data_IF_957313357612
#
_entry.id   IF_957313357612
#
_cell.length_a   1.000
_cell.length_b   1.000
_cell.length_c   1.000
_cell.angle_alpha   90.00
_cell.angle_beta   90.00
_cell.angle_gamma   90.00
#
_symmetry.space_group_name_H-M   'P 1'
#
loop_
_entity.id
_entity.type
_entity.pdbx_description
1 polymer ?
#
# COMPACT_ATOMS: atom_id res chain seq x y z
N UNK A 1 -27.29 -2.76 2.71
CA UNK A 1 -26.63 -2.00 2.65
C UNK A 1 -24.86 -1.89 2.22
N UNK A 2 -24.65 -1.46 0.72
CA UNK A 2 -23.62 -1.49 0.47
C UNK A 2 -22.49 -0.70 1.15
N UNK A 3 -21.94 -1.68 1.65
CA UNK A 3 -20.53 -1.40 2.53
C UNK A 3 -19.66 -0.72 0.86
N UNK A 4 -19.70 0.87 1.18
CA UNK A 4 -18.84 1.34 0.32
C UNK A 4 -17.51 1.64 0.91
N UNK A 5 -17.07 0.78 0.08
CA UNK A 5 -15.40 0.39 -0.05
C UNK A 5 -14.93 2.38 0.36
N UNK A 6 -14.14 2.24 1.46
CA UNK A 6 -13.54 3.10 0.94
C UNK A 6 -12.15 3.94 0.23
N UNK A 7 -12.37 2.92 -0.68
CA UNK A 7 -11.17 3.01 -1.63
C UNK A 7 -12.19 3.97 -3.06
N UNK A 8 -11.09 5.25 -3.09
CA UNK A 8 -11.58 6.03 -4.03
C UNK A 8 -10.94 5.39 -5.43
N UNK A 9 -11.15 5.97 -6.48
CA UNK A 9 -10.16 5.67 -7.75
C UNK A 9 -9.21 6.58 -7.75
N UNK A 10 -9.43 7.47 -7.05
CA UNK A 10 -7.57 8.24 -6.47
C UNK A 10 -6.88 7.38 -5.43
N UNK A 11 -7.67 7.21 -4.43
CA UNK A 11 -6.53 6.66 -3.75
C UNK A 11 -6.02 4.97 -4.11
N UNK A 12 -6.91 4.12 -4.50
CA UNK A 12 -6.60 2.92 -5.42
C UNK A 12 -5.20 3.72 -6.53
N UNK A 13 -5.50 4.56 -7.38
CA UNK A 13 -4.42 5.47 -8.23
C UNK A 13 -3.05 5.40 -7.17
N UNK A 14 -3.06 6.25 -6.07
CA UNK A 14 -1.87 6.31 -5.36
C UNK A 14 -1.28 5.34 -4.65
N UNK A 15 -1.62 4.29 -4.33
CA UNK A 15 -1.42 2.76 -3.65
C UNK A 15 -0.82 2.24 -5.05
N UNK A 16 -1.22 2.59 -5.68
CA UNK A 16 -1.13 1.41 -7.13
C UNK A 16 0.83 2.30 -7.61
N UNK A 17 0.66 3.39 -7.36
CA UNK A 17 1.93 4.06 -7.67
C UNK A 17 2.97 4.31 -6.92
N UNK A 18 2.95 4.27 -5.37
CA UNK A 18 3.73 3.73 -4.28
C UNK A 18 3.80 2.51 -4.37
N UNK A 19 3.28 1.43 -4.82
CA UNK A 19 4.13 -0.14 -4.75
C UNK A 19 4.37 0.01 -6.12
N UNK A 20 4.32 0.75 -7.47
CA UNK A 20 4.89 0.56 -8.95
C UNK A 20 6.40 0.96 -8.49
N UNK A 21 6.45 2.23 -7.69
CA UNK A 21 8.05 2.95 -7.63
C UNK A 21 9.02 1.74 -6.39
N UNK A 22 8.61 0.85 -6.05
CA UNK A 22 9.44 0.02 -5.12
C UNK A 22 9.08 -1.14 -5.63
N UNK A 23 10.46 -1.63 -6.60
CA UNK A 23 10.11 -2.81 -7.46
C UNK A 23 10.51 -4.01 -6.33
N UNK A 24 11.10 -3.99 -5.42
CA UNK A 24 11.15 -4.97 -4.71
C UNK A 24 9.96 -5.66 -4.37
N UNK A 25 8.93 -4.71 -4.12
CA UNK A 25 7.19 -5.04 -3.68
C UNK A 25 7.04 -6.32 -4.69
N UNK A 26 6.96 -6.27 -5.96
CA UNK A 26 6.45 -6.61 -7.52
C UNK A 26 7.69 -7.47 -7.96
N UNK A 27 8.67 -7.21 -8.41
CA UNK A 27 9.61 -7.38 -9.35
C UNK A 27 10.55 -9.02 -8.56
N UNK A 28 10.15 -10.14 -8.79
CA UNK A 28 10.80 -11.60 -8.30
C UNK A 28 12.79 -10.93 -8.73
N UNK A 29 12.90 -10.33 -9.45
CA UNK A 29 14.64 -10.52 -9.86
C UNK A 29 15.19 -9.60 -9.01
N UNK A 30 14.26 -9.02 -8.03
CA UNK A 30 15.15 -7.56 -7.28
C UNK A 30 15.51 -8.73 -6.48
N UNK A 31 16.66 -7.65 -5.92
CA UNK A 31 17.54 -8.66 -4.47
C UNK A 31 16.94 -8.60 -3.36
N UNK A 32 15.69 -7.71 -2.94
CA UNK A 32 15.35 -7.13 -2.05
C UNK A 32 13.76 -7.67 -1.60
N UNK A 33 13.22 -8.72 -2.79
CA UNK A 33 11.63 -9.05 -3.25
C UNK A 33 11.92 -10.66 -2.00
N UNK A 34 12.82 -11.74 -2.19
CA UNK A 34 12.80 -12.15 -0.81
C UNK A 34 12.70 -12.25 0.54
N UNK A 35 13.12 -10.40 0.54
CA UNK A 35 13.09 -9.99 2.28
C UNK A 35 11.94 -9.48 2.47
N UNK A 36 11.15 -10.82 3.40
CA UNK A 36 9.95 -10.44 3.88
C UNK A 36 9.48 -9.72 5.10
N UNK A 37 10.67 -9.35 5.85
CA UNK A 37 10.92 -8.34 6.54
C UNK A 37 11.27 -6.70 5.88
N UNK A 38 11.59 -6.79 4.71
CA UNK A 38 12.06 -5.37 4.78
C UNK A 38 10.50 -4.99 3.85
N UNK A 39 9.40 -5.76 3.00
CA UNK A 39 8.62 -6.53 2.18
C UNK A 39 7.60 -5.81 3.66
N UNK A 40 7.29 -5.86 4.48
CA UNK A 40 6.67 -5.54 5.44
C UNK A 40 6.70 -4.27 5.89
N UNK A 41 8.01 -4.19 6.41
CA UNK A 41 8.05 -2.52 6.81
C UNK A 41 7.78 -1.38 5.43
N UNK A 42 8.31 -1.40 3.96
CA UNK A 42 7.66 -0.94 3.13
C UNK A 42 6.13 -1.01 3.04
N UNK A 43 5.69 -1.75 2.86
CA UNK A 43 3.81 -1.75 3.15
C UNK A 43 3.31 -1.09 4.30
N UNK A 44 4.09 -0.80 5.36
CA UNK A 44 3.42 -0.13 6.68
C UNK A 44 3.77 1.30 6.46
N UNK A 45 4.97 1.71 5.82
CA UNK A 45 5.22 2.95 5.30
C UNK A 45 4.22 3.30 3.53
N UNK A 46 3.89 2.44 3.22
CA UNK A 46 3.14 2.69 1.73
C UNK A 46 1.33 2.88 2.52
N UNK A 47 1.38 2.41 3.76
CA UNK A 47 0.14 2.31 4.41
C UNK A 47 -0.33 4.31 5.16
N UNK A 48 0.93 4.32 5.78
CA UNK A 48 1.33 5.38 6.61
C UNK A 48 1.22 6.78 5.46
N UNK A 49 1.98 6.36 4.39
CA UNK A 49 2.14 8.10 3.31
C UNK A 49 0.45 7.48 3.28
N UNK A 50 -0.20 6.38 2.30
CA UNK A 50 -1.63 6.91 1.83
C UNK A 50 -2.54 7.53 2.85
N UNK A 51 -1.99 6.93 4.10
CA UNK A 51 -3.28 7.27 5.09
C UNK A 51 -2.79 8.98 5.62
N UNK A 52 -1.85 9.53 5.30
CA UNK A 52 -1.54 11.11 5.35
C UNK A 52 -2.14 11.55 4.16
N UNK A 53 -2.22 11.06 3.26
CA UNK A 53 -3.23 11.61 2.06
C UNK A 53 -4.32 11.28 1.52
N UNK A 54 -4.74 10.39 2.00
CA UNK A 54 -6.34 10.00 2.37
C UNK A 54 -6.89 9.40 3.64
N UNK A 55 -7.12 10.37 4.96
CA UNK A 55 -7.09 9.99 6.19
C UNK A 55 -8.55 9.19 6.18
N UNK A 56 -9.28 9.22 5.04
CA UNK A 56 -10.88 8.18 5.17
C UNK A 56 -10.69 6.94 5.32
N UNK A 57 -9.24 6.63 4.54
CA UNK A 57 -8.91 5.01 4.68
C UNK A 57 -8.47 4.60 5.84
N UNK A 58 -8.44 5.16 7.25
CA UNK A 58 -7.96 4.83 8.87
C UNK A 58 -9.13 3.80 8.97
N UNK A 59 -10.13 3.56 8.35
CA UNK A 59 -10.97 2.81 8.97
C UNK A 59 -10.20 0.91 8.49
N UNK A 60 -9.78 1.15 7.25
CA UNK A 60 -9.16 0.01 6.68
C UNK A 60 -8.07 -0.59 7.22
N UNK A 61 -7.76 -0.64 8.69
CA UNK A 61 -6.64 -0.90 9.30
C UNK A 61 -6.96 -2.63 9.93
N UNK A 62 -7.01 -3.27 9.28
CA UNK A 62 -7.29 -5.33 9.11
C UNK A 62 -6.50 -5.20 10.14
N UNK A 63 -6.98 -6.02 10.94
CA UNK A 63 -6.51 -6.67 12.56
C UNK A 63 -5.72 -7.97 11.85
#
# INVERSE_FOLDING_TARGET
MASKLPWSHASEGSLMELVRSRRYLWDPRDQLYSKTKVKQGTFNAVAEELLAEYPELSGLKGG
#
